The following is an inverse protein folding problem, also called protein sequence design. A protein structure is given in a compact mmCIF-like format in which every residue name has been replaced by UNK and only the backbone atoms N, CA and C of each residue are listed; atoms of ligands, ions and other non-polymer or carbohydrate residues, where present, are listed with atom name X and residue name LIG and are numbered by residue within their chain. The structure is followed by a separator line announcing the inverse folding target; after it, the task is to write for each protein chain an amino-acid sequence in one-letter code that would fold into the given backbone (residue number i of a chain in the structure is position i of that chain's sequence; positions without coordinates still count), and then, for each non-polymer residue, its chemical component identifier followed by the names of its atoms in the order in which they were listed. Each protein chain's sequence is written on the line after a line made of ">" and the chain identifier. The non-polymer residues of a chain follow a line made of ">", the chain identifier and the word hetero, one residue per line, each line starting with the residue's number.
data_IF_707358416379
#
_entry.id   IF_707358416379
#
_cell.length_a   1.000
_cell.length_b   1.000
_cell.length_c   1.000
_cell.angle_alpha   90.00
_cell.angle_beta   90.00
_cell.angle_gamma   90.00
#
_symmetry.space_group_name_H-M   'P 1'
#
loop_
_entity.id
_entity.type
_entity.pdbx_description
1 polymer ?
#
# COMPACT_ATOMS: atom_id res chain seq x y z
N UNK A 1 -4.30 -4.55 15.00
CA UNK A 1 -5.61 -4.70 14.49
C UNK A 1 -5.90 -6.53 15.22
N UNK A 2 -6.31 -7.27 14.31
CA UNK A 2 -7.04 -8.46 14.56
C UNK A 2 -6.28 -9.87 13.58
N UNK A 3 -5.69 -11.33 14.37
CA UNK A 3 -4.92 -11.90 13.32
C UNK A 3 -5.98 -13.05 13.34
N UNK A 4 -6.78 -13.86 11.55
CA UNK A 4 -7.69 -14.42 12.13
C UNK A 4 -7.24 -15.79 12.92
N UNK A 5 -8.18 -16.77 13.82
CA UNK A 5 -7.60 -17.87 14.77
C UNK A 5 -6.82 -17.28 16.15
N UNK A 6 -6.59 -16.16 16.16
CA UNK A 6 -5.75 -15.68 17.58
C UNK A 6 -6.50 -14.63 17.82
N UNK A 7 -7.07 -15.00 19.53
CA UNK A 7 -7.94 -14.19 20.22
C UNK A 7 -6.99 -12.67 20.59
N UNK A 8 -5.96 -12.60 20.37
CA UNK A 8 -5.20 -11.32 20.96
C UNK A 8 -5.65 -10.44 20.16
N UNK A 9 -5.33 -8.86 20.91
CA UNK A 9 -5.71 -8.08 19.63
C UNK A 9 -4.08 -7.40 19.24
N UNK A 10 -3.79 -7.41 17.86
CA UNK A 10 -2.85 -6.12 17.52
C UNK A 10 -2.75 -5.01 17.61
N UNK A 11 -3.52 -4.11 17.66
CA UNK A 11 -3.84 -2.74 17.76
C UNK A 11 -3.15 -2.03 18.12
N UNK A 12 -2.63 -2.13 19.42
CA UNK A 12 -1.16 -1.73 20.51
C UNK A 12 -0.01 -2.08 19.54
N UNK A 13 0.11 -3.03 19.02
CA UNK A 13 1.55 -3.66 18.59
C UNK A 13 2.15 -2.51 17.91
N UNK A 14 3.31 -2.07 18.24
CA UNK A 14 4.18 -1.17 16.74
C UNK A 14 5.23 -2.06 16.00
N UNK A 15 4.35 -2.51 15.13
CA UNK A 15 5.02 -3.56 14.20
C UNK A 15 5.14 -2.93 13.26
N UNK A 16 6.62 -1.84 13.30
CA UNK A 16 7.09 -1.45 11.94
C UNK A 16 6.34 0.17 11.79
N UNK A 17 6.37 0.79 10.96
CA UNK A 17 5.71 1.99 10.58
C UNK A 17 3.89 2.16 10.91
N UNK A 18 3.85 2.92 11.22
CA UNK A 18 2.17 3.87 11.17
C UNK A 18 2.49 4.96 10.53
N UNK A 19 1.37 5.17 9.59
CA UNK A 19 0.83 6.43 9.10
C UNK A 19 -0.08 6.33 8.56
N UNK A 20 -0.72 7.47 8.59
CA UNK A 20 -2.04 7.59 7.71
C UNK A 20 -2.35 7.42 6.19
N UNK A 21 -3.35 7.16 5.85
CA UNK A 21 -3.48 6.98 4.11
C UNK A 21 -3.06 8.22 3.17
N UNK A 22 -3.09 9.64 3.70
CA UNK A 22 -2.58 10.66 3.39
C UNK A 22 -1.32 10.74 3.44
N UNK A 23 -0.28 10.17 4.47
CA UNK A 23 1.26 10.53 4.40
C UNK A 23 1.64 9.08 3.54
N UNK A 24 1.16 8.23 3.94
CA UNK A 24 1.73 7.71 2.30
C UNK A 24 1.34 8.38 1.10
N UNK A 25 -0.02 8.47 0.91
CA UNK A 25 -0.03 9.10 -0.39
C UNK A 25 0.83 10.06 -0.48
N UNK A 26 1.55 11.16 -0.22
CA UNK A 26 2.20 12.20 0.27
C UNK A 26 3.20 11.43 -0.77
N UNK A 27 3.70 10.39 0.48
CA UNK A 27 5.12 10.03 0.04
C UNK A 27 5.13 8.92 -1.07
N UNK A 28 4.22 8.10 -1.35
CA UNK A 28 4.64 7.67 -2.46
C UNK A 28 4.50 8.71 -3.74
N UNK A 29 3.58 10.04 -3.76
CA UNK A 29 3.67 10.84 -4.75
C UNK A 29 4.59 11.62 -5.33
N UNK A 30 5.51 12.26 -3.96
CA UNK A 30 7.08 12.44 -3.61
C UNK A 30 8.01 11.62 -4.40
N UNK A 31 7.70 10.32 -3.37
CA UNK A 31 8.47 9.58 -4.39
C UNK A 31 8.58 8.91 -5.93
N UNK A 32 7.42 8.82 -6.65
CA UNK A 32 7.19 8.52 -7.85
C UNK A 32 7.71 9.76 -8.93
N UNK A 33 7.35 11.06 -8.29
CA UNK A 33 7.85 12.30 -9.24
C UNK A 33 9.32 12.74 -9.16
N UNK A 34 10.33 11.89 -7.78
CA UNK A 34 11.21 12.30 -7.58
C UNK A 34 11.16 13.27 -6.84
N UNK A 35 10.91 14.17 -6.42
CA UNK A 35 10.86 15.10 -5.31
C UNK A 35 11.64 15.06 -3.81
N UNK A 36 11.25 13.92 -3.28
CA UNK A 36 12.09 12.97 -2.44
C UNK A 36 13.62 12.90 -2.75
N UNK A 37 14.08 12.59 -4.02
CA UNK A 37 15.55 12.57 -4.20
C UNK A 37 16.41 13.84 -4.41
N UNK A 38 17.77 13.37 -3.89
CA UNK A 38 18.99 14.29 -4.38
C UNK A 38 19.59 13.89 -5.75
N UNK A 39 20.33 14.22 -6.11
CA UNK A 39 21.36 14.00 -7.31
C UNK A 39 21.32 13.11 -7.49
N UNK A 40 21.27 11.57 -8.63
CA UNK A 40 21.66 10.42 -8.68
C UNK A 40 20.70 9.46 -7.73
N UNK A 41 20.36 9.87 -6.82
CA UNK A 41 19.41 8.64 -5.39
C UNK A 41 18.28 8.35 -6.22
N UNK A 42 17.44 8.91 -7.41
CA UNK A 42 16.31 8.27 -8.01
C UNK A 42 16.74 7.48 -9.05
N UNK A 43 18.10 7.32 -9.40
CA UNK A 43 18.41 6.31 -10.37
C UNK A 43 18.40 5.18 -10.00
N UNK A 44 19.17 5.06 -8.72
CA UNK A 44 19.71 4.09 -8.21
C UNK A 44 18.27 3.32 -7.33
N UNK A 45 17.54 4.31 -7.07
CA UNK A 45 16.28 3.42 -6.67
C UNK A 45 15.47 3.21 -7.64
N UNK A 46 15.51 3.63 -8.74
CA UNK A 46 14.35 3.07 -10.00
C UNK A 46 15.31 1.85 -10.48
N UNK A 47 16.34 1.53 -10.44
CA UNK A 47 17.26 0.49 -10.83
C UNK A 47 16.59 -0.97 -9.88
N UNK A 48 16.47 -0.75 -8.64
CA UNK A 48 16.10 -2.06 -7.81
C UNK A 48 14.51 -2.50 -7.33
N UNK A 49 13.46 -1.02 -7.39
CA UNK A 49 12.68 -0.85 -6.60
C UNK A 49 11.53 -0.75 -8.06
N UNK A 50 10.47 -1.78 -7.98
CA UNK A 50 9.09 -1.61 -8.79
C UNK A 50 8.25 -1.17 -7.82
N UNK A 51 8.09 0.25 -8.05
CA UNK A 51 6.54 1.12 -8.16
C UNK A 51 5.57 0.78 -6.53
N UNK A 52 5.32 -0.61 -6.24
CA UNK A 52 4.06 -0.78 -5.25
C UNK A 52 5.24 -1.89 -4.13
N UNK A 53 4.26 -1.07 -3.51
CA UNK A 53 4.22 -1.39 -2.00
C UNK A 53 3.12 -2.11 -1.27
N UNK A 54 3.80 -3.91 -0.89
CA UNK A 54 3.10 -4.38 -0.29
C UNK A 54 3.42 -4.16 1.53
N UNK A 55 2.58 -4.59 2.59
CA UNK A 55 2.74 -4.50 3.14
C UNK A 55 2.22 -5.71 4.50
N UNK A 56 2.87 -6.45 5.47
CA UNK A 56 2.00 -7.69 5.70
C UNK A 56 2.51 -8.35 7.00
N UNK A 57 1.88 -7.83 8.24
CA UNK A 57 2.24 -7.53 9.31
C UNK A 57 1.26 -8.18 10.67
N UNK A 58 1.53 -8.72 11.65
CA UNK A 58 0.33 -9.56 12.15
C UNK A 58 -0.75 -8.46 12.54
N UNK A 59 -2.21 -8.79 11.81
CA UNK A 59 -2.99 -7.62 12.31
C UNK A 59 -3.41 -7.19 11.50
N UNK A 60 -2.42 -6.88 10.42
CA UNK A 60 -2.28 -5.20 9.51
C UNK A 60 -1.84 -6.20 8.01
N UNK A 61 -2.72 -5.79 6.79
CA UNK A 61 -2.11 -5.74 5.71
C UNK A 61 -2.49 -4.33 5.24
N UNK A 62 -1.32 -3.92 4.32
CA UNK A 62 -1.66 -2.73 3.54
C UNK A 62 -1.00 -3.55 1.54
N UNK A 63 -1.51 -2.18 1.07
CA UNK A 63 -1.38 -2.13 -0.78
C UNK A 63 -1.11 -0.86 -0.86
N UNK A 64 0.06 -0.30 -1.31
CA UNK A 64 -0.22 1.28 -1.76
C UNK A 64 0.79 1.21 -3.51
N UNK A 65 -0.14 2.14 -4.41
CA UNK A 65 0.80 2.21 -5.66
C UNK A 65 0.14 3.55 -5.99
N UNK A 66 1.46 4.25 -6.61
CA UNK A 66 0.72 4.99 -7.80
C UNK A 66 0.71 4.87 -9.01
N UNK A 67 -0.32 4.75 -9.73
CA UNK A 67 -1.22 4.60 -10.91
C UNK A 67 -1.00 5.53 -11.92
N UNK A 68 0.37 5.46 -12.87
CA UNK A 68 0.52 6.73 -13.55
C UNK A 68 -0.56 7.29 -14.84
N UNK A 69 -1.45 6.54 -15.37
CA UNK A 69 -2.54 6.38 -16.64
C UNK A 69 -3.67 7.53 -16.02
N UNK A 70 -3.55 7.36 -14.75
CA UNK A 70 -4.64 8.26 -13.70
C UNK A 70 -4.08 9.00 -13.35
N UNK A 71 -2.89 9.63 -12.94
CA UNK A 71 -2.16 10.48 -12.05
C UNK A 71 -2.86 10.11 -10.37
N UNK A 72 -2.77 8.61 -9.97
CA UNK A 72 -3.15 9.12 -8.71
C UNK A 72 -2.49 7.74 -8.17
N UNK A 73 -2.65 8.33 -6.53
CA UNK A 73 -2.12 6.89 -5.69
C UNK A 73 -3.88 6.50 -4.97
N UNK A 74 -3.17 4.84 -4.94
CA UNK A 74 -4.21 4.37 -4.44
C UNK A 74 -3.67 3.37 -3.20
N UNK A 75 -4.40 4.06 -1.90
CA UNK A 75 -3.46 3.12 -0.66
C UNK A 75 -4.80 2.40 -0.20
N UNK A 76 -4.47 1.06 0.55
CA UNK A 76 -5.79 0.94 1.31
C UNK A 76 -4.75 -0.21 2.37
N UNK A 77 -5.28 0.09 3.39
CA UNK A 77 -5.05 -0.53 4.95
C UNK A 77 -6.50 -1.03 5.22
N UNK A 78 -6.02 -2.55 5.72
CA UNK A 78 -6.68 -3.73 5.99
C UNK A 78 -6.35 -4.19 7.54
N UNK A 79 -7.04 -3.90 8.64
CA UNK A 79 -7.06 -4.51 10.01
C UNK A 79 -6.75 -5.87 10.35
N UNK A 80 -6.86 -6.41 8.96
CA UNK A 80 -6.86 -8.18 9.72
C UNK A 80 -5.49 -8.66 8.48
N UNK A 81 -5.18 -10.11 9.27
CA UNK A 81 -4.21 -10.91 8.52
C UNK A 81 -4.65 -12.28 9.44
N UNK A 82 -4.57 -12.93 7.92
CA UNK A 82 -3.67 -14.78 8.34
C UNK A 82 -3.17 -15.02 6.81
N UNK A 83 -2.06 -15.24 7.85
CA UNK A 83 -0.75 -15.89 6.88
C UNK A 83 -1.07 -17.42 5.62
N UNK A 84 -1.66 -17.88 6.69
CA UNK A 84 -1.99 -19.15 5.92
C UNK A 84 -3.39 -18.81 5.07
N UNK A 85 -4.25 -17.79 5.07
CA UNK A 85 -5.37 -17.67 4.74
C UNK A 85 -6.06 -16.80 3.38
N UNK A 86 -6.73 -16.76 2.80
CA UNK A 86 -7.04 -15.84 1.88
C UNK A 86 -6.80 -14.36 2.11
N UNK A 87 -7.00 -13.95 2.81
CA UNK A 87 -7.46 -12.84 3.58
C UNK A 87 -5.92 -11.49 2.56
N UNK A 88 -5.26 -11.72 1.99
CA UNK A 88 -3.54 -11.23 1.14
C UNK A 88 -4.92 -11.49 -0.18
N UNK A 89 -4.77 -12.72 -0.70
CA UNK A 89 -5.97 -12.25 -2.16
C UNK A 89 -7.17 -11.84 -2.14
N UNK A 90 -7.93 -11.66 -1.05
CA UNK A 90 -8.70 -10.81 -1.26
C UNK A 90 -8.66 -9.55 -0.65
N UNK A 91 -7.70 -8.93 0.07
CA UNK A 91 -6.97 -7.56 -0.43
C UNK A 91 -7.21 -7.04 -1.82
N UNK A 92 -5.98 -7.78 -2.48
CA UNK A 92 -5.32 -7.55 -4.08
C UNK A 92 -6.75 -7.45 -4.86
N UNK A 93 -7.86 -8.60 -5.09
CA UNK A 93 -9.02 -8.39 -5.56
C UNK A 93 -9.79 -6.70 -5.16
N UNK A 94 -9.99 -6.65 -4.16
CA UNK A 94 -10.70 -5.57 -3.57
C UNK A 94 -9.97 -4.09 -3.95
N UNK A 95 -8.40 -4.41 -4.13
CA UNK A 95 -7.72 -3.34 -4.44
C UNK A 95 -7.68 -2.95 -5.66
N UNK A 96 -7.62 -3.94 -6.45
CA UNK A 96 -7.95 -3.65 -8.17
C UNK A 96 -9.08 -3.75 -8.66
N UNK A 97 -10.09 -3.86 -7.98
CA UNK A 97 -11.74 -3.44 -8.04
C UNK A 97 -11.80 -1.90 -7.77
N UNK A 98 -10.99 -1.06 -6.55
CA UNK A 98 -11.44 -0.26 -6.39
C UNK A 98 -10.14 1.17 -7.44
N UNK A 99 -8.88 0.59 -7.80
CA UNK A 99 -8.43 0.90 -8.83
C UNK A 99 -8.93 0.90 -10.30
N UNK A 100 -9.59 -0.23 -10.58
CA UNK A 100 -10.92 -0.26 -12.17
C UNK A 100 -12.11 1.18 -11.42
N UNK A 101 -12.30 0.96 -10.28
CA UNK A 101 -13.53 2.35 -10.61
C UNK A 101 -13.02 3.68 -10.29
N UNK A 102 -11.62 3.82 -10.00
CA UNK A 102 -11.20 5.27 -9.97
C UNK A 102 -10.58 5.49 -11.55
N UNK A 103 -10.28 4.11 -12.07
CA UNK A 103 -10.01 4.60 -13.87
C UNK A 103 -11.44 5.13 -14.31
N UNK A 104 -12.32 4.04 -14.36
CA UNK A 104 -13.97 4.37 -14.95
C UNK A 104 -14.33 5.93 -14.62
N UNK A 105 -13.85 6.06 -13.37
CA UNK A 105 -14.36 7.92 -12.98
C UNK A 105 -13.23 9.08 -13.72
N UNK A 106 -12.29 8.62 -13.84
CA UNK A 106 -11.00 9.22 -15.15
C UNK A 106 -11.33 9.15 -16.22
N UNK A 107 -12.04 8.37 -16.73
CA UNK A 107 -12.55 8.27 -18.22
C UNK A 107 -11.88 7.06 -18.72
N UNK A 108 -10.81 6.45 -18.40
CA UNK A 108 -10.21 4.75 -18.91
C UNK A 108 -11.12 3.58 -18.25
#
# INVERSE_FOLDING_TARGET
>A
GYYVGIDAAFKANENGMLATAEDVGIFLRALNDGSLFNEGEKDIYSSIYVYKHGGLVPGYQSLAEYHKDIDAVVVQFVNTTDFEGYEWNLSEIVYNRVVKIVERENGL
#
